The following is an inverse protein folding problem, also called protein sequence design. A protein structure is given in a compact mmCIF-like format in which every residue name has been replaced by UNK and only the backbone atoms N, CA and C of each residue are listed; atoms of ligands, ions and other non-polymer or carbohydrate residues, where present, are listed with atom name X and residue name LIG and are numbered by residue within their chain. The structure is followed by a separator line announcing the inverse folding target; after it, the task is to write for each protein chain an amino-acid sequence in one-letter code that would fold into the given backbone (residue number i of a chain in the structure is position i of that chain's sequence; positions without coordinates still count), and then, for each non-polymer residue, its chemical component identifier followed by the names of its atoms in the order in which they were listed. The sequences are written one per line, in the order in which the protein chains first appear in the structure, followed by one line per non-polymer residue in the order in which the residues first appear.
data_IF_645922763811
#
_entry.id   IF_645922763811
#
_cell.length_a   1.000
_cell.length_b   1.000
_cell.length_c   1.000
_cell.angle_alpha   90.00
_cell.angle_beta   90.00
_cell.angle_gamma   90.00
#
_symmetry.space_group_name_H-M   'P 1'
#
loop_
_entity.id
_entity.type
_entity.pdbx_description
1 polymer ?
#
# COMPACT_ATOMS: atom_id res chain seq x y z
N UNK A 1 -4.37 19.45 17.83
CA UNK A 1 -4.97 19.01 17.46
C UNK A 1 -4.69 17.99 15.99
N UNK A 2 -4.59 16.46 15.89
CA UNK A 2 -4.40 16.12 14.99
C UNK A 2 -5.54 16.01 14.10
N UNK A 3 -5.23 15.95 12.73
CA UNK A 3 -6.62 16.29 11.82
C UNK A 3 -6.33 15.07 10.87
N UNK A 4 -7.15 14.17 10.71
CA UNK A 4 -7.05 13.73 9.24
C UNK A 4 -6.24 13.98 8.34
N UNK A 5 -6.86 15.21 7.53
CA UNK A 5 -6.08 15.51 6.30
C UNK A 5 -4.62 15.57 5.92
N UNK A 6 -3.77 15.76 7.53
CA UNK A 6 -2.54 15.86 8.38
C UNK A 6 -1.49 14.95 7.91
N UNK A 7 -2.68 13.77 8.45
CA UNK A 7 -1.76 12.29 8.86
C UNK A 7 -2.33 11.44 7.60
N UNK A 8 -3.83 11.25 7.61
CA UNK A 8 -4.42 10.38 6.41
C UNK A 8 -3.38 10.27 4.66
N UNK A 9 -3.58 9.36 4.24
CA UNK A 9 -3.38 9.28 3.18
C UNK A 9 -4.45 8.23 1.84
N UNK A 10 -4.33 8.61 0.93
CA UNK A 10 -5.48 8.02 -0.19
C UNK A 10 -4.41 7.41 -0.81
N UNK A 11 -5.37 5.91 -1.12
CA UNK A 11 -4.65 4.83 -1.78
C UNK A 11 -4.95 6.03 -3.46
N UNK A 12 -3.93 6.02 -4.18
CA UNK A 12 -3.84 6.75 -5.17
C UNK A 12 -3.54 5.84 -6.50
N UNK A 13 -3.87 5.89 -7.83
CA UNK A 13 -3.98 4.73 -9.17
C UNK A 13 -4.86 4.45 -9.25
N UNK A 14 -5.31 4.08 -9.97
CA UNK A 14 -6.14 3.46 -11.12
C UNK A 14 -6.17 2.10 -10.85
N UNK A 15 -6.67 1.40 -10.76
CA UNK A 15 -6.65 -0.18 -11.05
C UNK A 15 -7.57 -0.70 -12.27
N UNK A 16 -7.09 -1.68 -13.07
CA UNK A 16 -8.48 -2.40 -13.70
C UNK A 16 -8.12 -3.70 -13.20
N UNK A 17 -9.06 -3.63 -12.07
CA UNK A 17 -9.55 -4.72 -11.07
C UNK A 17 -10.68 -4.58 -11.15
N UNK A 18 -10.98 -6.21 -11.51
CA UNK A 18 -12.70 -6.78 -11.10
C UNK A 18 -13.36 -5.77 -12.19
N UNK A 19 -14.68 -5.48 -11.36
CA UNK A 19 -16.21 -4.87 -11.95
C UNK A 19 -15.52 -3.31 -11.78
N UNK A 20 -14.88 -2.73 -11.65
CA UNK A 20 -14.32 -1.57 -11.43
C UNK A 20 -14.06 -0.71 -13.04
N UNK A 21 -15.10 0.16 -13.21
CA UNK A 21 -15.16 0.94 -14.41
C UNK A 21 -13.89 2.02 -14.29
N UNK A 22 -12.53 2.15 -15.38
CA UNK A 22 -11.88 2.95 -15.33
C UNK A 22 -12.67 4.15 -14.51
N UNK A 23 -11.45 4.89 -13.38
CA UNK A 23 -12.09 5.79 -12.67
C UNK A 23 -11.67 7.47 -13.97
N UNK A 24 -12.87 8.31 -13.72
CA UNK A 24 -13.02 9.58 -14.20
C UNK A 24 -11.58 10.68 -14.24
N UNK A 25 -11.60 10.13 -12.69
CA UNK A 25 -10.20 11.01 -12.13
C UNK A 25 -9.17 10.58 -12.23
N UNK A 26 -7.98 11.34 -12.05
CA UNK A 26 -6.74 10.66 -12.46
C UNK A 26 -5.93 10.94 -11.69
N UNK A 27 -4.57 10.33 -10.97
CA UNK A 27 -3.74 10.24 -10.12
C UNK A 27 -3.05 11.74 -9.75
N UNK A 28 -3.79 11.72 -8.22
CA UNK A 28 -3.68 12.66 -7.60
C UNK A 28 -4.97 13.32 -6.79
N UNK A 29 -5.91 13.11 -7.72
CA UNK A 29 -7.17 13.83 -7.45
C UNK A 29 -8.10 13.14 -6.50
N UNK A 30 -7.61 11.75 -5.56
CA UNK A 30 -8.36 11.10 -4.75
C UNK A 30 -8.17 12.18 -3.54
N UNK A 31 -6.59 12.85 -3.07
CA UNK A 31 -6.14 13.45 -2.39
C UNK A 31 -7.21 14.54 -1.71
N UNK A 32 -6.98 15.45 -3.80
CA UNK A 32 -8.22 16.83 -3.65
C UNK A 32 -9.10 16.74 -3.34
N UNK A 33 -9.75 15.27 -3.72
CA UNK A 33 -10.99 14.98 -3.16
C UNK A 33 -11.86 14.58 -1.98
N UNK A 34 -10.88 14.18 -1.01
CA UNK A 34 -10.70 13.56 0.79
C UNK A 34 -10.19 15.16 1.37
N UNK A 35 -9.62 15.78 0.19
CA UNK A 35 -8.64 17.07 1.34
C UNK A 35 -7.22 16.28 1.99
N UNK A 36 -6.85 15.32 1.58
CA UNK A 36 -6.02 14.69 1.77
C UNK A 36 -4.52 15.22 1.15
N UNK A 37 -3.29 15.30 2.05
CA UNK A 37 -2.19 15.74 1.61
C UNK A 37 -1.17 14.93 1.37
N UNK A 38 -1.40 13.78 1.27
CA UNK A 38 -0.45 12.35 1.57
C UNK A 38 -1.10 11.29 0.65
N UNK A 39 -0.24 10.59 -0.09
CA UNK A 39 -1.15 9.54 -1.26
C UNK A 39 -0.45 8.35 -0.48
N UNK A 40 -0.56 7.28 -1.35
CA UNK A 40 0.29 5.53 -1.34
C UNK A 40 0.15 5.59 -2.50
N UNK A 41 0.89 5.46 -3.79
CA UNK A 41 0.58 5.25 -4.89
C UNK A 41 0.95 4.19 -5.42
N UNK A 42 -0.20 3.22 -6.09
CA UNK A 42 -0.07 2.19 -6.52
C UNK A 42 -0.90 1.68 -7.70
N UNK A 43 -0.98 0.43 -8.52
CA UNK A 43 -1.63 0.54 -9.65
C UNK A 43 -0.19 0.72 -10.90
N UNK A 44 0.67 1.66 -10.82
CA UNK A 44 1.04 2.22 -12.07
C UNK A 44 2.88 2.54 -11.72
N UNK A 45 3.37 2.42 -12.84
CA UNK A 45 4.97 2.02 -12.02
C UNK A 45 5.85 3.33 -12.14
N UNK A 46 6.21 3.48 -11.13
CA UNK A 46 7.37 4.33 -10.44
C UNK A 46 8.31 5.38 -11.75
N UNK A 47 7.55 6.56 -11.97
CA UNK A 47 8.15 7.09 -13.29
C UNK A 47 8.44 8.58 -12.98
N UNK A 48 9.10 9.63 -13.48
CA UNK A 48 8.80 11.06 -13.44
C UNK A 48 7.49 11.73 -13.86
N UNK A 49 7.09 11.00 -14.56
CA UNK A 49 5.93 11.94 -15.06
C UNK A 49 4.26 11.60 -14.07
N UNK A 50 4.62 10.46 -13.21
CA UNK A 50 3.48 9.97 -12.44
C UNK A 50 3.87 10.89 -11.10
N UNK A 51 5.78 10.88 -10.53
CA UNK A 51 5.65 11.47 -9.40
C UNK A 51 5.61 13.04 -9.49
N UNK A 52 5.70 13.50 -10.76
CA UNK A 52 5.48 15.06 -10.76
C UNK A 52 3.75 15.30 -10.73
N UNK A 53 2.90 14.37 -10.87
CA UNK A 53 1.18 14.72 -10.71
C UNK A 53 1.19 15.14 -9.24
N UNK A 54 2.03 13.95 -8.48
CA UNK A 54 1.82 14.15 -7.25
C UNK A 54 2.83 14.79 -6.49
N UNK A 55 3.81 15.52 -6.77
CA UNK A 55 4.99 16.66 -6.30
C UNK A 55 4.66 17.56 -5.16
N UNK A 56 3.07 17.73 -5.14
CA UNK A 56 2.14 18.72 -4.72
C UNK A 56 1.58 18.28 -3.45
N UNK A 57 1.80 16.75 -3.51
CA UNK A 57 1.40 16.40 -1.82
C UNK A 57 2.67 17.25 -0.49
N UNK A 58 2.35 16.36 0.16
CA UNK A 58 3.54 16.56 1.18
C UNK A 58 4.56 15.35 1.61
N UNK A 59 3.31 14.16 1.37
CA UNK A 59 4.08 12.83 1.32
C UNK A 59 3.65 12.09 0.22
N UNK A 60 4.48 11.19 0.10
CA UNK A 60 4.50 10.00 -0.89
C UNK A 60 4.98 8.84 -0.69
N UNK A 61 4.37 7.39 -0.69
CA UNK A 61 4.71 6.03 -0.41
C UNK A 61 4.59 5.40 -1.79
N UNK A 62 5.16 5.18 -2.40
CA UNK A 62 5.11 4.40 -3.55
C UNK A 62 4.96 3.01 -3.72
N UNK A 63 4.06 2.24 -4.28
CA UNK A 63 3.94 1.08 -4.03
C UNK A 63 5.72 0.33 -5.20
N UNK A 64 6.31 -0.63 -4.60
CA UNK A 64 7.05 -1.30 -4.63
C UNK A 64 6.09 -2.46 -6.11
N UNK A 65 5.82 -1.92 -7.27
CA UNK A 65 4.70 -1.81 -7.89
C UNK A 65 4.79 -3.59 -8.22
N UNK A 66 4.17 -4.21 -7.79
CA UNK A 66 3.57 -6.21 -8.13
C UNK A 66 2.70 -5.51 -9.58
N UNK A 67 2.07 -4.60 -9.41
CA UNK A 67 0.60 -4.41 -10.16
C UNK A 67 1.40 -3.62 -11.63
N UNK A 68 1.36 -4.47 -12.90
CA UNK A 68 1.89 -4.37 -13.97
C UNK A 68 0.64 -4.39 -14.42
N UNK A 69 0.61 -3.52 -16.06
CA UNK A 69 -0.61 -3.29 -17.08
C UNK A 69 0.23 -4.45 -18.41
N UNK A 70 -1.10 -4.76 -19.25
CA UNK A 70 -0.46 -5.35 -20.26
C UNK A 70 -1.83 -4.92 -21.25
N UNK A 71 -0.97 -4.77 -22.14
CA UNK A 71 -2.46 -4.74 -23.74
C UNK A 71 -3.23 -6.08 -23.83
N UNK A 72 -4.05 -5.87 -23.65
CA UNK A 72 -4.63 -7.25 -24.21
C UNK A 72 -6.21 -6.89 -25.55
N UNK A 73 -5.58 -7.57 -26.50
CA UNK A 73 -6.29 -7.63 -27.51
C UNK A 73 -7.10 -8.81 -28.02
N UNK A 74 -8.55 -9.02 -28.11
CA UNK A 74 -9.14 -9.98 -28.46
C UNK A 74 -9.53 -10.79 -29.98
N UNK A 75 -10.12 -11.66 -30.46
CA UNK A 75 -10.24 -11.93 -31.49
C UNK A 75 -10.80 -10.71 -32.16
N UNK A 76 -11.66 -10.02 -31.81
CA UNK A 76 -12.39 -9.19 -32.59
C UNK A 76 -11.52 -7.76 -32.47
N UNK A 77 -10.27 -7.57 -32.13
CA UNK A 77 -9.81 -6.23 -32.00
C UNK A 77 -10.28 -5.48 -31.24
N UNK A 78 -10.91 -5.78 -30.12
CA UNK A 78 -11.09 -4.58 -29.23
C UNK A 78 -9.84 -4.72 -28.07
N UNK A 79 -9.85 -3.66 -27.93
CA UNK A 79 -8.70 -3.57 -27.07
C UNK A 79 -9.16 -3.25 -25.58
N UNK A 80 -8.55 -4.19 -24.88
CA UNK A 80 -8.24 -3.47 -23.31
C UNK A 80 -6.74 -3.66 -23.05
N UNK A 81 -6.77 -2.88 -21.66
CA UNK A 81 -5.65 -3.06 -20.64
C UNK A 81 -6.38 -4.19 -19.62
N UNK A 82 -5.14 -5.18 -19.11
CA UNK A 82 -5.55 -5.78 -18.00
C UNK A 82 -4.51 -5.48 -17.25
N UNK A 83 -4.74 -6.09 -15.29
CA UNK A 83 -3.19 -5.99 -14.51
C UNK A 83 -3.17 -7.67 -14.59
N UNK A 84 -1.95 -7.52 -13.99
CA UNK A 84 -0.98 -8.85 -14.17
C UNK A 84 -0.28 -8.91 -12.77
N UNK A 85 -0.12 -9.63 -12.14
CA UNK A 85 1.09 -9.03 -10.60
C UNK A 85 2.27 -9.99 -10.97
N UNK A 86 3.59 -9.36 -10.63
CA UNK A 86 4.60 -9.51 -11.20
C UNK A 86 5.65 -9.49 -10.02
N UNK A 87 5.81 -10.62 -9.10
CA UNK A 87 6.49 -10.77 -7.25
C UNK A 87 7.92 -10.74 -7.39
N UNK A 88 8.32 -11.27 -8.59
CA UNK A 88 9.75 -12.00 -8.43
C UNK A 88 10.86 -11.19 -8.01
N UNK A 89 11.94 -11.75 -6.80
CA UNK A 89 12.77 -11.02 -6.15
C UNK A 89 13.72 -9.98 -7.39
N UNK A 90 14.36 -10.35 -8.17
CA UNK A 90 14.56 -9.36 -8.96
C UNK A 90 13.85 -7.94 -9.62
N UNK A 91 12.53 -8.29 -9.99
CA UNK A 91 11.75 -7.47 -10.33
C UNK A 91 11.62 -6.38 -9.13
N UNK A 92 11.33 -6.76 -7.70
CA UNK A 92 11.07 -6.26 -6.87
C UNK A 92 11.86 -5.65 -6.28
N UNK A 93 13.84 -5.73 -6.40
CA UNK A 93 14.55 -5.19 -6.54
C UNK A 93 15.14 -3.92 -7.45
N UNK A 94 14.97 -4.33 -8.48
CA UNK A 94 14.82 -2.88 -9.73
C UNK A 94 13.79 -2.25 -9.40
N UNK A 95 12.77 -2.08 -9.04
CA UNK A 95 11.69 -1.34 -8.63
C UNK A 95 12.05 -0.88 -7.84
N UNK A 96 12.28 -1.60 -6.47
CA UNK A 96 12.67 -0.48 -5.37
C UNK A 96 13.96 0.46 -5.33
N UNK A 97 14.77 -0.22 -6.19
CA UNK A 97 16.38 1.31 -6.65
C UNK A 97 15.93 1.88 -7.73
N UNK A 98 15.12 1.59 -8.57
CA UNK A 98 13.99 3.11 -9.04
C UNK A 98 13.35 3.98 -8.48
N UNK A 99 12.75 3.59 -7.82
CA UNK A 99 11.80 4.57 -6.39
C UNK A 99 13.04 4.99 -5.56
N UNK A 100 14.18 4.53 -5.15
CA UNK A 100 15.40 5.02 -4.31
C UNK A 100 16.05 6.64 -5.38
N UNK A 101 16.28 6.21 -6.64
CA UNK A 101 16.92 7.31 -7.62
C UNK A 101 15.70 8.15 -7.64
N UNK A 102 14.86 8.12 -7.99
CA UNK A 102 13.38 8.91 -8.27
C UNK A 102 13.32 9.71 -6.89
N UNK A 103 13.27 8.91 -5.31
CA UNK A 103 13.02 10.00 -4.23
C UNK A 103 14.24 11.18 -4.20
N UNK A 104 15.14 11.48 -5.13
CA UNK A 104 16.48 12.85 -5.22
C UNK A 104 15.92 13.88 -5.87
N UNK A 105 15.18 13.81 -6.97
CA UNK A 105 14.26 14.62 -7.75
C UNK A 105 12.70 15.21 -7.00
N UNK A 106 12.60 14.11 -6.36
CA UNK A 106 11.12 14.00 -5.95
C UNK A 106 11.09 13.95 -4.17
N UNK A 107 11.43 14.92 -3.79
CA UNK A 107 11.61 15.19 -2.25
C UNK A 107 10.20 14.59 -1.40
N UNK A 108 9.25 14.56 -1.55
CA UNK A 108 8.30 14.14 -1.14
C UNK A 108 8.01 12.72 -1.19
N UNK A 109 8.55 11.66 -2.07
CA UNK A 109 8.77 10.31 -1.62
C UNK A 109 9.55 10.04 -0.42
N UNK A 110 8.83 9.08 0.43
CA UNK A 110 8.94 9.01 2.01
C UNK A 110 9.70 7.64 2.02
N UNK A 111 9.11 6.67 1.57
CA UNK A 111 9.12 5.06 1.50
C UNK A 111 8.72 4.60 0.18
N UNK A 112 8.66 3.19 0.72
CA UNK A 112 7.64 2.20 -0.70
C UNK A 112 7.55 1.41 0.62
N UNK A 113 6.24 0.73 -0.24
CA UNK A 113 5.16 -0.71 0.01
C UNK A 113 5.65 -1.77 -0.65
N UNK A 114 5.94 -2.63 0.36
CA UNK A 114 5.87 -4.10 -0.42
C UNK A 114 4.64 -4.42 0.53
N UNK A 115 3.62 -4.15 -1.26
CA UNK A 115 2.43 -5.02 -1.06
C UNK A 115 2.26 -6.33 -0.87
N UNK A 116 1.53 -6.96 -0.71
CA UNK A 116 1.14 -8.47 0.26
C UNK A 116 2.71 -8.80 0.43
N UNK A 117 3.13 -8.18 1.26
CA UNK A 117 4.51 -9.13 1.27
C UNK A 117 4.56 -11.07 2.05
N UNK A 118 3.56 -11.01 2.81
CA UNK A 118 3.29 -12.23 3.00
C UNK A 118 2.77 -13.19 2.29
N UNK A 119 2.06 -12.66 1.29
CA UNK A 119 1.30 -13.35 0.22
C UNK A 119 2.90 -13.36 -0.76
N UNK A 120 3.93 -12.91 -0.85
CA UNK A 120 4.94 -12.80 -1.78
C UNK A 120 6.12 -14.18 -1.02
N UNK A 121 6.42 -13.70 0.30
CA UNK A 121 6.59 -15.08 1.31
C UNK A 121 6.38 -16.36 1.05
N UNK A 122 5.23 -16.80 1.23
CA UNK A 122 4.38 -18.18 0.66
C UNK A 122 4.66 -18.43 -0.49
N UNK A 123 4.25 -17.75 -1.32
CA UNK A 123 3.74 -17.90 -3.36
C UNK A 123 5.12 -17.89 -3.84
N UNK A 124 6.20 -16.49 -3.37
CA UNK A 124 7.40 -16.54 -4.25
C UNK A 124 9.11 -17.51 -3.11
N UNK A 125 8.53 -17.80 -2.14
CA UNK A 125 9.21 -18.35 -1.01
C UNK A 125 10.69 -17.27 -0.52
N UNK A 126 9.73 -16.10 -0.37
CA UNK A 126 10.94 -14.77 0.09
C UNK A 126 11.31 -15.28 1.12
N UNK A 127 12.78 -15.46 1.35
CA UNK A 127 13.57 -15.88 2.61
C UNK A 127 13.88 -14.22 2.97
N UNK A 128 14.36 -14.31 4.86
CA UNK A 128 14.86 -12.81 5.01
C UNK A 128 16.10 -12.24 4.43
N UNK A 129 16.76 -13.01 3.74
CA UNK A 129 17.50 -12.06 2.78
C UNK A 129 17.38 -11.83 1.16
N UNK A 130 16.32 -12.47 0.77
CA UNK A 130 15.51 -11.80 -0.39
C UNK A 130 15.00 -10.29 0.22
N UNK A 131 14.41 -10.04 1.46
CA UNK A 131 13.67 -8.92 1.70
C UNK A 131 14.24 -7.79 2.00
N UNK A 132 15.72 -8.20 3.00
CA UNK A 132 16.86 -7.66 3.20
C UNK A 132 17.52 -6.61 2.00
N UNK A 133 17.47 -7.78 1.00
CA UNK A 133 17.81 -7.31 -0.35
C UNK A 133 17.10 -6.22 -1.34
N UNK A 134 15.58 -6.50 -1.13
CA UNK A 134 15.29 -5.49 -1.70
C UNK A 134 15.02 -3.90 -0.76
N UNK A 135 15.16 -3.98 0.46
CA UNK A 135 15.45 -3.01 1.45
C UNK A 135 16.66 -2.54 1.38
N UNK A 136 17.11 -2.91 0.55
CA UNK A 136 19.26 -2.54 0.96
C UNK A 136 19.03 -1.66 -0.62
N UNK A 137 18.20 -1.89 -1.76
CA UNK A 137 18.13 -1.21 -2.86
C UNK A 137 17.18 -0.15 -2.66
N UNK A 138 16.24 -0.16 -2.17
CA UNK A 138 15.16 1.21 -1.56
C UNK A 138 16.21 2.05 -0.94
N UNK A 139 16.88 1.81 -0.09
CA UNK A 139 17.82 2.96 0.70
C UNK A 139 19.59 3.28 -0.44
N UNK A 140 19.46 2.36 -1.53
CA UNK A 140 20.91 2.78 -1.81
C UNK A 140 21.02 4.14 -2.65
N UNK A 141 20.10 4.63 -2.93
CA UNK A 141 20.08 6.20 -3.19
C UNK A 141 19.67 7.04 -2.34
N UNK A 142 19.15 6.92 -1.54
CA UNK A 142 18.34 7.64 -0.52
C UNK A 142 18.09 6.70 0.92
N UNK A 143 19.20 6.49 2.12
CA UNK A 143 18.74 5.91 2.81
C UNK A 143 17.56 6.38 3.98
N UNK A 144 17.00 7.83 3.81
CA UNK A 144 15.79 7.58 4.45
C UNK A 144 14.48 7.25 4.47
N UNK A 145 14.12 6.73 3.03
CA UNK A 145 13.15 5.84 2.90
C UNK A 145 12.82 5.20 3.66
N UNK A 146 12.06 5.02 3.78
CA UNK A 146 10.77 4.00 4.84
C UNK A 146 10.74 2.56 3.81
N UNK A 147 10.74 1.38 4.58
CA UNK A 147 9.62 0.63 3.69
C UNK A 147 8.45 0.27 4.81
N UNK A 148 7.66 0.38 3.80
CA UNK A 148 6.66 -0.14 4.56
C UNK A 148 5.80 -1.20 4.11
N UNK A 149 4.69 -2.00 4.46
CA UNK A 149 4.55 -3.54 4.62
C UNK A 149 2.94 -3.19 4.97
N UNK A 150 2.31 -4.02 3.88
CA UNK A 150 0.80 -4.76 4.61
C UNK A 150 0.59 -5.70 5.36
N UNK A 151 -0.28 -5.20 6.30
CA UNK A 151 -0.44 -6.32 6.99
C UNK A 151 -1.24 -6.46 7.52
N UNK A 152 -2.24 -7.66 7.07
CA UNK A 152 -3.66 -8.01 7.79
C UNK A 152 -4.18 -8.52 8.96
N UNK A 153 -5.16 -8.16 9.71
CA UNK A 153 -5.22 -8.52 11.01
C UNK A 153 -5.27 -10.47 10.75
N UNK A 154 -5.64 -11.02 9.83
CA UNK A 154 -6.10 -12.37 9.87
C UNK A 154 -4.52 -13.07 9.89
N UNK A 155 -2.85 -12.44 9.53
CA UNK A 155 -1.98 -12.53 9.27
C UNK A 155 -1.19 -12.20 10.68
N UNK A 156 -1.88 -11.94 11.84
CA UNK A 156 -1.43 -11.32 12.73
C UNK A 156 -0.37 -12.49 14.06
N UNK A 157 0.16 -13.59 13.53
CA UNK A 157 0.56 -14.52 13.90
C UNK A 157 2.47 -14.24 14.10
N UNK A 158 2.66 -14.70 14.82
CA UNK A 158 4.27 -14.78 15.28
C UNK A 158 4.66 -15.16 13.88
N UNK A 159 5.02 -16.63 14.06
CA UNK A 159 5.24 -17.41 13.28
C UNK A 159 5.75 -16.73 11.55
N UNK A 160 4.51 -15.98 11.08
CA UNK A 160 4.19 -15.00 9.82
C UNK A 160 5.55 -14.01 10.14
N UNK A 161 6.05 -13.39 10.82
CA UNK A 161 6.95 -11.89 11.09
C UNK A 161 8.05 -12.18 11.92
N UNK A 162 8.35 -13.24 12.66
CA UNK A 162 9.36 -13.20 13.51
C UNK A 162 10.40 -12.77 12.52
N UNK A 163 10.80 -13.42 11.31
CA UNK A 163 12.07 -13.57 10.64
C UNK A 163 11.90 -12.32 9.70
N UNK A 164 10.78 -11.08 9.73
CA UNK A 164 10.64 -10.41 8.94
C UNK A 164 10.58 -9.19 9.36
N UNK A 165 10.10 -9.02 10.81
CA UNK A 165 9.44 -7.69 11.34
C UNK A 165 10.69 -6.13 11.34
N UNK A 166 12.17 -6.70 11.61
CA UNK A 166 13.33 -5.98 11.43
C UNK A 166 13.40 -5.12 9.97
N UNK A 167 12.59 -5.84 9.11
CA UNK A 167 12.83 -5.30 7.76
C UNK A 167 11.89 -4.01 7.19
N UNK A 168 10.76 -4.28 7.94
CA UNK A 168 9.64 -2.96 8.49
C UNK A 168 9.73 -1.97 8.89
N UNK A 169 9.89 -0.61 7.93
CA UNK A 169 9.87 0.43 9.31
C UNK A 169 8.50 0.86 9.68
N UNK A 170 7.64 0.77 8.71
CA UNK A 170 5.85 1.45 8.99
C UNK A 170 4.96 -0.06 8.62
N UNK A 171 3.68 -0.23 9.34
CA UNK A 171 3.12 -0.67 9.29
C UNK A 171 1.95 -0.49 8.60
N UNK A 172 1.21 -1.32 7.37
CA UNK A 172 -0.28 -0.46 7.24
C UNK A 172 -1.06 -2.24 7.57
N UNK A 173 -1.78 -1.46 8.51
CA UNK A 173 -2.69 -2.68 8.82
C UNK A 173 -3.51 -2.36 8.49
N UNK A 174 -4.54 -3.72 8.12
CA UNK A 174 -5.70 -3.87 6.98
C UNK A 174 -6.69 -5.42 7.72
N UNK A 175 -7.67 -4.62 7.36
CA UNK A 175 -9.03 -5.78 7.97
C UNK A 175 -9.22 -6.46 6.66
N UNK A 176 -8.83 -7.53 6.08
CA UNK A 176 -9.63 -7.77 4.09
C UNK A 176 -11.32 -7.81 4.49
N UNK A 177 -11.79 -8.89 5.28
CA UNK A 177 -13.09 -9.00 5.68
C UNK A 177 -13.74 -7.77 6.31
N UNK A 178 -14.98 -7.06 5.65
CA UNK A 178 -15.28 -5.92 6.55
C UNK A 178 -16.17 -6.69 7.74
N UNK A 179 -16.40 -7.67 7.97
CA UNK A 179 -17.18 -8.29 9.07
C UNK A 179 -16.38 -8.44 10.15
N UNK A 180 -14.86 -8.09 9.98
CA UNK A 180 -13.64 -8.39 11.00
C UNK A 180 -13.73 -6.84 11.31
N UNK A 181 -14.54 -5.55 10.75
CA UNK A 181 -14.07 -4.26 11.26
C UNK A 181 -14.26 -4.15 12.94
N UNK A 182 -15.31 -4.97 13.17
CA UNK A 182 -15.78 -4.88 14.90
C UNK A 182 -14.73 -5.58 15.52
N UNK A 183 -13.53 -5.97 15.49
CA UNK A 183 -12.48 -6.50 16.13
C UNK A 183 -11.15 -5.78 15.61
N UNK A 184 -11.26 -4.46 15.38
CA UNK A 184 -10.08 -3.59 14.98
C UNK A 184 -9.56 -3.69 15.98
N UNK A 185 -10.28 -3.30 17.34
CA UNK A 185 -9.18 -2.93 18.63
C UNK A 185 -8.29 -3.81 19.01
N UNK A 186 -8.77 -4.91 18.55
CA UNK A 186 -7.98 -6.20 18.71
C UNK A 186 -7.01 -6.73 18.05
N UNK A 187 -7.01 -6.27 16.54
CA UNK A 187 -6.56 -6.49 15.59
C UNK A 187 -5.13 -5.66 15.85
N UNK A 188 -5.71 -4.02 16.24
CA UNK A 188 -4.37 -2.90 16.39
C UNK A 188 -3.66 -3.46 17.89
N UNK A 189 -4.36 -3.52 18.95
CA UNK A 189 -3.36 -4.10 20.27
C UNK A 189 -2.75 -5.26 19.92
N UNK A 190 -2.80 -6.35 18.94
CA UNK A 190 -2.19 -7.36 17.89
C UNK A 190 -0.81 -6.94 17.51
N UNK A 191 -1.27 -5.71 16.71
CA UNK A 191 -0.40 -5.61 15.72
C UNK A 191 1.06 -4.94 16.49
N UNK A 192 0.56 -3.74 17.99
CA UNK A 192 1.32 -3.70 18.56
C UNK A 192 2.46 -4.42 19.16
N UNK A 193 1.83 -5.43 19.58
CA UNK A 193 2.30 -6.49 20.08
C UNK A 193 3.67 -7.22 19.17
N UNK A 194 3.44 -7.34 17.87
CA UNK A 194 3.71 -7.87 17.01
C UNK A 194 4.89 -7.11 16.49
N UNK A 195 5.19 -5.81 16.54
CA UNK A 195 5.64 -4.77 15.67
C UNK A 195 5.91 -3.66 16.65
N UNK A 196 6.51 -3.94 18.04
CA UNK A 196 6.53 -2.88 19.06
C UNK A 196 7.58 -1.52 18.52
N UNK A 197 6.76 -0.58 18.78
CA UNK A 197 7.33 0.58 18.54
C UNK A 197 7.27 1.09 17.24
N UNK A 198 7.03 0.22 15.85
CA UNK A 198 6.58 0.71 15.01
C UNK A 198 5.01 1.57 14.36
N UNK A 199 5.31 2.82 13.31
CA UNK A 199 4.21 3.17 13.45
C UNK A 199 3.16 2.39 12.41
N UNK A 200 2.17 2.29 12.56
CA UNK A 200 0.76 1.97 12.28
C UNK A 200 -0.16 2.72 11.62
N UNK A 201 -0.14 2.18 10.18
CA UNK A 201 -1.45 3.02 9.74
C UNK A 201 -2.53 2.70 9.42
N UNK A 202 -3.23 2.31 9.65
CA UNK A 202 -4.77 1.65 9.83
C UNK A 202 -5.48 2.22 8.41
N UNK A 203 -5.81 0.78 7.72
CA UNK A 203 -6.38 0.74 6.69
C UNK A 203 -7.72 1.08 6.46
N UNK A 204 -8.62 2.32 6.01
CA UNK A 204 -10.02 2.34 5.67
C UNK A 204 -10.51 1.61 4.23
N UNK A 205 -11.59 0.53 4.39
CA UNK A 205 -12.02 0.07 3.27
C UNK A 205 -13.72 1.10 2.96
N UNK A 206 -13.88 1.65 1.87
CA UNK A 206 -15.10 1.83 1.32
C UNK A 206 -15.92 0.59 0.71
N UNK A 207 -14.89 -0.50 -0.17
CA UNK A 207 -15.28 -1.97 -0.52
C UNK A 207 -14.54 -2.83 -0.13
N UNK A 208 -15.51 -4.07 0.37
CA UNK A 208 -15.55 -5.27 0.77
C UNK A 208 -15.23 -6.26 -0.42
N UNK A 209 -13.97 -6.15 -0.95
CA UNK A 209 -13.11 -7.32 -2.01
C UNK A 209 -13.67 -8.69 -1.39
N UNK A 210 -13.62 -8.99 -0.72
CA UNK A 210 -14.48 -10.67 -0.16
C UNK A 210 -15.91 -10.67 -0.59
N UNK A 211 -16.61 -9.67 -0.57
CA UNK A 211 -18.50 -9.56 -0.88
C UNK A 211 -18.71 -9.18 -2.38
N UNK A 212 -18.08 -8.58 -2.85
CA UNK A 212 -18.06 -7.76 -4.16
C UNK A 212 -18.24 -6.46 -3.89
N UNK A 213 -18.77 -5.90 -2.70
CA UNK A 213 -20.07 -4.61 -2.72
C UNK A 213 -19.15 -3.77 -2.08
N UNK A 214 -19.75 -2.49 -1.55
CA UNK A 214 -19.49 -1.10 -1.17
C UNK A 214 -19.74 -2.51 0.76
N UNK A 215 -18.65 -1.57 1.17
CA UNK A 215 -19.08 -1.77 3.29
C UNK A 215 -20.41 -1.48 3.31
N UNK A 216 -20.98 -2.43 4.22
CA UNK A 216 -22.35 -2.23 4.93
C UNK A 216 -22.03 -1.06 5.85
N UNK A 217 -23.10 -0.10 6.35
CA UNK A 217 -23.21 1.46 6.79
C UNK A 217 -22.55 1.11 8.08
N UNK A 218 -23.03 0.42 8.64
CA UNK A 218 -23.17 0.14 10.05
C UNK A 218 -21.09 -0.60 10.45
N UNK A 219 -20.74 -1.07 9.68
CA UNK A 219 -19.11 -1.73 9.75
C UNK A 219 -18.12 -0.55 9.00
N UNK A 220 -18.91 0.38 7.90
CA UNK A 220 -18.33 1.74 7.57
C UNK A 220 -17.96 2.87 8.98
N UNK A 221 -19.18 3.11 9.31
CA UNK A 221 -19.47 3.92 10.29
C UNK A 221 -18.96 3.46 11.56
N UNK A 222 -19.04 2.15 11.85
CA UNK A 222 -18.10 1.97 13.04
C UNK A 222 -16.50 1.82 13.20
N UNK A 223 -16.11 1.97 11.60
CA UNK A 223 -14.93 2.34 10.90
C UNK A 223 -14.13 3.39 11.24
N UNK A 224 -14.94 4.69 11.10
CA UNK A 224 -14.42 5.96 10.86
C UNK A 224 -14.69 6.32 12.09
N UNK A 225 -15.89 6.29 13.52
CA UNK A 225 -16.11 6.68 14.28
C UNK A 225 -14.48 5.89 15.65
N UNK A 226 -14.31 4.79 15.25
CA UNK A 226 -12.88 4.08 15.75
C UNK A 226 -11.48 4.76 15.56
N UNK A 227 -11.39 4.86 14.43
CA UNK A 227 -10.00 5.68 13.79
C UNK A 227 -9.75 6.79 14.48
N UNK A 228 -10.48 7.99 14.64
CA UNK A 228 -9.94 9.14 14.94
C UNK A 228 -9.45 9.14 16.72
N UNK A 229 -9.82 7.98 17.26
CA UNK A 229 -9.62 7.60 18.77
C UNK A 229 -8.17 6.98 18.66
N UNK A 230 -7.35 6.90 17.70
CA UNK A 230 -6.05 6.33 17.52
C UNK A 230 -5.17 7.49 16.69
N UNK A 231 -5.51 8.89 16.67
CA UNK A 231 -5.22 9.72 16.18
C UNK A 231 -4.20 9.88 17.42
N UNK A 232 -3.04 9.96 17.58
CA UNK A 232 -2.29 10.64 18.82
C UNK A 232 -2.40 12.33 18.79
#
# INVERSE_FOLDING_TARGET
MTRMRDVGYVWEGQPAYRDFPPSMYGLGEGCAYFGLRRAYYLYHGNNPAALAKLAHLDEVICDISIWRYRKIEDAQKNIGWGIYHEKSPEVMRAEAESVSRLSLSFPNVRGAMLDDLLGAIKSQGYAPDTCAGIRAALKAHNPRLQVCSTVYTHELDAKNWAAFDALIDVVFLWTWKSENLFKLDEGVARCRELFPGKPIMLGCYMSDYTLQAPVPMDRLRFQWERIPGYLD
#
